data_IF_335518091883
#
_entry.id   IF_335518091883
#
_cell.length_a   1.000
_cell.length_b   1.000
_cell.length_c   1.000
_cell.angle_alpha   90.00
_cell.angle_beta   90.00
_cell.angle_gamma   90.00
#
_symmetry.space_group_name_H-M   'P 1'
#
loop_
_entity.id
_entity.type
_entity.pdbx_description
1 polymer ?
#
# COMPACT_ATOMS: atom_id res chain seq x y z
N UNK A 1 -73.29 7.32 61.65
CA UNK A 1 -72.09 6.04 61.36
C UNK A 1 -71.03 6.27 60.42
N UNK A 2 -70.22 6.85 61.46
CA UNK A 2 -68.70 7.17 60.95
C UNK A 2 -67.58 6.03 60.50
N UNK A 3 -67.20 5.87 59.34
CA UNK A 3 -66.46 4.76 58.70
C UNK A 3 -65.17 5.19 58.91
N UNK A 4 -64.07 5.35 59.70
CA UNK A 4 -62.64 5.43 59.59
C UNK A 4 -61.93 4.83 58.82
N UNK A 5 -61.70 5.57 57.97
CA UNK A 5 -60.77 5.58 56.40
C UNK A 5 -59.07 5.18 56.99
N UNK A 6 -59.06 3.79 57.76
CA UNK A 6 -57.45 3.59 57.83
C UNK A 6 -56.15 3.70 56.62
N UNK A 7 -55.68 4.73 56.76
CA UNK A 7 -54.78 4.83 55.93
C UNK A 7 -53.65 4.41 56.25
N UNK A 8 -53.52 3.30 55.49
CA UNK A 8 -52.31 2.43 55.91
C UNK A 8 -51.06 2.88 55.25
N UNK A 9 -50.34 3.05 56.04
CA UNK A 9 -48.87 3.61 55.16
C UNK A 9 -48.34 2.41 55.21
N UNK A 10 -48.32 2.24 53.63
CA UNK A 10 -47.00 0.93 52.85
C UNK A 10 -45.84 1.38 53.12
N UNK A 11 -45.31 0.67 53.82
CA UNK A 11 -43.84 0.86 54.33
C UNK A 11 -43.27 0.57 52.84
N UNK A 12 -42.96 1.52 52.82
CA UNK A 12 -41.52 1.50 51.29
C UNK A 12 -40.56 0.71 51.42
N UNK A 13 -40.52 -0.37 51.00
CA UNK A 13 -39.35 -1.39 51.17
C UNK A 13 -38.24 -0.75 50.80
N UNK A 14 -37.10 -0.45 51.63
CA UNK A 14 -35.84 -0.15 51.12
C UNK A 14 -34.97 -1.19 50.53
N UNK A 15 -34.36 -1.02 49.50
CA UNK A 15 -33.40 -1.59 48.98
C UNK A 15 -32.48 -2.41 49.81
N UNK A 16 -32.12 -3.40 49.80
CA UNK A 16 -31.19 -4.18 50.37
C UNK A 16 -29.77 -3.87 50.02
N UNK A 17 -28.88 -3.98 51.31
CA UNK A 17 -27.77 -3.73 50.85
C UNK A 17 -27.10 -4.58 49.54
N UNK A 18 -27.42 -6.03 49.56
CA UNK A 18 -27.34 -6.98 48.11
C UNK A 18 -27.66 -6.15 46.91
N UNK A 19 -29.01 -6.27 47.08
CA UNK A 19 -29.99 -5.27 45.40
C UNK A 19 -28.93 -4.32 45.12
N UNK A 20 -28.22 -3.33 46.27
CA UNK A 20 -27.38 -2.37 45.41
C UNK A 20 -26.06 -2.87 45.22
N UNK A 21 -25.29 -3.69 45.56
CA UNK A 21 -23.96 -4.48 45.43
C UNK A 21 -24.23 -4.87 43.91
N UNK A 22 -25.25 -6.01 43.76
CA UNK A 22 -25.92 -6.31 42.48
C UNK A 22 -26.01 -5.63 41.59
N UNK A 23 -26.72 -4.48 41.74
CA UNK A 23 -27.16 -3.63 40.76
C UNK A 23 -25.56 -2.64 40.42
N UNK A 24 -25.01 -2.58 40.94
CA UNK A 24 -23.60 -1.88 40.80
C UNK A 24 -22.42 -2.90 39.92
N UNK A 25 -22.45 -4.07 40.48
CA UNK A 25 -21.86 -5.54 40.05
C UNK A 25 -21.89 -5.30 38.34
N UNK A 26 -23.38 -5.69 38.08
CA UNK A 26 -23.95 -5.91 36.50
C UNK A 26 -23.80 -4.34 36.06
N UNK A 27 -23.88 -2.89 36.45
CA UNK A 27 -23.42 -1.97 35.78
C UNK A 27 -22.01 -2.07 35.52
N UNK A 28 -21.11 -2.34 36.56
CA UNK A 28 -19.76 -2.54 36.41
C UNK A 28 -18.97 -3.35 35.01
N UNK A 29 -20.01 -4.69 34.76
CA UNK A 29 -19.81 -5.46 34.00
C UNK A 29 -20.07 -4.98 32.42
N UNK A 30 -21.45 -4.47 32.78
CA UNK A 30 -22.09 -3.65 31.45
C UNK A 30 -21.16 -2.89 30.51
N UNK A 31 -20.63 -1.93 31.65
CA UNK A 31 -19.11 -0.80 31.46
C UNK A 31 -18.18 -1.29 30.87
N UNK A 32 -17.71 -2.05 31.53
CA UNK A 32 -16.47 -2.88 31.32
C UNK A 32 -16.76 -3.60 29.64
N UNK A 33 -17.96 -4.46 29.03
CA UNK A 33 -18.34 -4.80 27.81
C UNK A 33 -18.02 -3.75 26.93
N UNK A 34 -19.03 -2.33 27.24
CA UNK A 34 -19.19 -1.29 26.36
C UNK A 34 -17.87 -0.72 26.05
N UNK A 35 -16.93 -0.80 27.03
CA UNK A 35 -15.44 -0.30 27.20
C UNK A 35 -14.68 -0.95 26.27
N UNK A 36 -14.89 -2.48 25.83
CA UNK A 36 -14.15 -3.81 25.10
C UNK A 36 -14.58 -3.51 23.67
N UNK A 37 -15.65 -2.83 23.38
CA UNK A 37 -16.34 -2.82 21.73
C UNK A 37 -15.67 -1.16 21.13
N UNK A 38 -15.01 -0.40 22.09
CA UNK A 38 -14.62 1.48 21.37
C UNK A 38 -13.06 0.67 20.44
N UNK A 39 -12.31 -0.21 20.74
CA UNK A 39 -11.18 0.14 20.11
C UNK A 39 -11.73 -0.69 18.55
N UNK A 40 -12.82 -1.74 18.46
CA UNK A 40 -13.19 -2.11 17.27
C UNK A 40 -13.87 -0.76 16.50
N UNK A 41 -14.71 -0.40 17.25
CA UNK A 41 -15.37 0.48 16.25
C UNK A 41 -14.12 1.29 15.99
N UNK A 42 -13.29 1.91 16.74
CA UNK A 42 -12.75 2.77 16.62
C UNK A 42 -11.89 1.96 14.60
N UNK A 43 -11.46 1.32 15.20
CA UNK A 43 -10.71 0.52 13.87
C UNK A 43 -11.54 0.47 12.56
N UNK A 44 -12.55 -0.42 12.55
CA UNK A 44 -13.77 -0.18 11.37
C UNK A 44 -13.73 1.18 10.77
N UNK A 45 -13.88 2.10 11.68
CA UNK A 45 -14.19 3.34 11.44
C UNK A 45 -13.27 3.89 10.34
N UNK A 46 -11.74 3.82 11.20
CA UNK A 46 -10.66 4.29 10.56
C UNK A 46 -10.58 3.74 8.89
N UNK A 47 -10.79 2.06 8.93
CA UNK A 47 -11.12 1.56 8.28
C UNK A 47 -11.81 1.91 7.03
N UNK A 48 -13.02 2.41 7.37
CA UNK A 48 -13.98 3.03 6.47
C UNK A 48 -13.71 4.19 5.83
N UNK A 49 -13.04 5.30 6.39
CA UNK A 49 -12.67 6.47 6.24
C UNK A 49 -11.23 6.31 5.20
N UNK A 50 -10.49 5.62 5.42
CA UNK A 50 -9.78 4.81 4.34
C UNK A 50 -10.10 4.52 3.00
N UNK A 51 -10.88 3.63 3.11
CA UNK A 51 -11.55 3.26 2.00
C UNK A 51 -12.19 4.13 1.14
N UNK A 52 -12.79 4.91 1.68
CA UNK A 52 -13.44 6.54 1.35
C UNK A 52 -12.75 7.22 0.81
N UNK A 53 -11.47 7.97 1.16
CA UNK A 53 -10.65 8.87 1.07
C UNK A 53 -9.41 8.58 0.11
N UNK A 54 -9.23 7.02 0.25
CA UNK A 54 -8.17 6.10 -0.52
C UNK A 54 -8.68 5.98 -2.14
N UNK A 55 -9.74 6.07 -2.40
CA UNK A 55 -10.72 5.97 -4.00
C UNK A 55 -10.55 7.25 -4.56
N UNK A 56 -10.74 8.22 -3.73
CA UNK A 56 -11.07 10.29 -3.74
C UNK A 56 -9.48 10.08 -4.09
N UNK A 57 -8.55 9.92 -3.68
CA UNK A 57 -7.31 10.24 -3.71
C UNK A 57 -6.88 9.74 -4.67
N UNK A 58 -6.79 8.11 -5.11
CA UNK A 58 -6.80 7.14 -6.01
C UNK A 58 -7.41 7.85 -7.14
N UNK A 59 -8.70 8.22 -7.73
CA UNK A 59 -9.09 8.78 -8.65
C UNK A 59 -8.45 9.85 -8.98
N UNK A 60 -8.18 10.97 -7.99
CA UNK A 60 -7.50 12.27 -8.49
C UNK A 60 -6.36 11.91 -8.83
N UNK A 61 -5.43 10.84 -8.20
CA UNK A 61 -3.91 10.95 -8.85
C UNK A 61 -4.27 10.36 -10.12
N UNK A 62 -5.35 8.91 -10.69
CA UNK A 62 -5.51 8.79 -11.98
C UNK A 62 -6.18 9.71 -12.92
N UNK A 63 -6.62 10.88 -12.34
CA UNK A 63 -6.91 12.11 -13.01
C UNK A 63 -6.22 13.22 -14.09
N UNK A 64 -5.20 13.44 -12.69
CA UNK A 64 -3.50 14.04 -12.93
C UNK A 64 -2.29 13.51 -13.39
N UNK A 65 -2.15 12.13 -12.99
CA UNK A 65 -1.48 10.99 -13.71
C UNK A 65 -0.91 12.00 -15.02
N UNK A 66 -1.76 11.07 -16.33
CA UNK A 66 -2.08 11.43 -17.42
C UNK A 66 -1.97 13.10 -17.78
N UNK A 67 -2.02 14.16 -17.41
CA UNK A 67 -1.77 15.03 -17.39
C UNK A 67 -0.81 15.89 -16.81
N UNK A 68 0.42 15.16 -16.19
CA UNK A 68 1.60 16.01 -15.62
C UNK A 68 2.45 16.33 -17.07
N UNK A 69 2.64 17.62 -17.16
CA UNK A 69 3.79 18.05 -17.71
C UNK A 69 5.05 17.68 -17.88
N UNK A 70 4.95 16.10 -17.41
CA UNK A 70 6.79 15.54 -17.13
C UNK A 70 7.58 16.32 -17.95
N UNK A 71 7.55 16.40 -19.07
CA UNK A 71 8.71 16.63 -20.21
C UNK A 71 9.27 17.95 -19.92
N UNK A 72 7.94 18.67 -19.09
CA UNK A 72 9.09 20.58 -19.05
C UNK A 72 9.66 20.37 -18.14
N UNK A 73 9.78 18.88 -17.02
CA UNK A 73 10.75 18.73 -16.32
C UNK A 73 12.02 18.30 -16.61
N UNK A 74 12.10 17.50 -18.10
CA UNK A 74 13.33 17.04 -18.32
C UNK A 74 14.46 18.11 -18.90
N UNK A 75 15.50 17.44 -18.17
CA UNK A 75 16.86 18.52 -18.07
C UNK A 75 17.43 18.92 -19.71
N UNK A 76 17.19 19.48 -20.60
CA UNK A 76 18.30 19.87 -21.88
C UNK A 76 16.83 19.10 -22.85
N UNK A 77 15.93 19.05 -22.79
CA UNK A 77 14.16 18.26 -23.82
C UNK A 77 14.49 20.02 -24.79
N UNK A 78 14.84 18.82 -25.74
CA UNK A 78 14.52 19.48 -27.50
C UNK A 78 13.49 18.99 -27.96
N UNK A 79 12.45 20.16 -27.89
CA UNK A 79 11.09 20.08 -28.49
C UNK A 79 11.18 19.21 -29.67
N UNK A 80 11.83 19.23 -30.51
CA UNK A 80 12.02 18.02 -31.76
C UNK A 80 12.60 16.80 -31.62
N UNK A 81 13.02 16.40 -30.32
CA UNK A 81 13.19 14.96 -29.44
C UNK A 81 11.90 14.73 -29.31
N UNK A 82 11.37 13.36 -30.20
CA UNK A 82 9.99 12.50 -29.85
C UNK A 82 9.70 11.82 -28.35
N UNK A 83 10.77 12.07 -27.29
CA UNK A 83 10.91 12.40 -25.85
C UNK A 83 9.62 12.34 -25.14
N UNK A 84 9.47 11.35 -24.00
CA UNK A 84 8.36 11.95 -23.35
C UNK A 84 8.75 10.80 -22.18
N UNK A 85 8.53 11.23 -20.54
CA UNK A 85 9.07 10.69 -19.38
C UNK A 85 8.47 8.99 -19.71
N UNK A 86 7.68 8.70 -20.02
CA UNK A 86 6.99 7.70 -20.13
C UNK A 86 7.57 6.57 -20.72
N UNK A 87 8.51 7.23 -22.22
CA UNK A 87 8.93 6.40 -23.05
C UNK A 87 10.28 6.14 -22.74
N UNK A 88 11.48 7.41 -22.21
CA UNK A 88 12.50 7.01 -21.70
C UNK A 88 12.41 5.96 -21.00
N UNK A 89 11.30 5.57 -19.90
CA UNK A 89 11.10 4.67 -18.65
C UNK A 89 11.71 3.20 -19.42
N UNK A 90 11.30 3.05 -20.82
CA UNK A 90 11.48 1.80 -21.42
C UNK A 90 12.90 2.15 -21.47
N UNK A 91 13.85 2.99 -22.16
CA UNK A 91 14.95 3.15 -22.30
C UNK A 91 16.17 2.55 -21.18
N UNK A 92 17.56 1.94 -21.10
CA UNK A 92 18.59 2.11 -20.06
C UNK A 92 19.70 2.05 -20.73
N UNK A 93 20.17 1.67 -22.34
CA UNK A 93 21.43 1.21 -23.03
C UNK A 93 21.70 2.50 -23.85
N UNK A 94 22.76 2.97 -24.12
CA UNK A 94 23.19 3.57 -25.14
C UNK A 94 23.66 3.41 -26.21
N UNK A 95 23.00 1.93 -26.61
CA UNK A 95 22.82 1.31 -27.93
C UNK A 95 21.78 1.30 -28.02
N UNK A 96 20.38 1.87 -27.81
CA UNK A 96 19.00 2.05 -27.81
C UNK A 96 17.92 1.19 -27.65
N UNK A 97 18.38 -0.54 -26.59
CA UNK A 97 17.90 -1.25 -26.57
C UNK A 97 17.14 -1.03 -25.03
N UNK A 98 15.32 -0.82 -24.80
CA UNK A 98 14.44 -0.83 -23.86
C UNK A 98 15.48 -1.75 -22.50
N UNK A 99 15.30 -1.12 -21.04
CA UNK A 99 15.32 -1.87 -19.93
C UNK A 99 14.73 -2.91 -20.00
N UNK A 100 13.70 -2.54 -20.25
CA UNK A 100 12.15 -3.82 -20.10
C UNK A 100 12.46 -4.59 -21.31
N UNK A 101 13.65 -4.66 -22.14
CA UNK A 101 13.98 -5.47 -23.71
C UNK A 101 14.51 -6.82 -23.09
N UNK A 102 14.55 -7.25 -21.78
CA UNK A 102 14.68 -8.67 -21.78
C UNK A 102 13.70 -9.16 -21.94
N UNK A 103 14.27 -11.22 -22.67
CA UNK A 103 12.89 -11.80 -22.08
C UNK A 103 12.00 -11.83 -20.72
N UNK A 104 12.78 -11.59 -19.94
CA UNK A 104 12.20 -11.33 -18.15
C UNK A 104 10.95 -10.08 -18.32
N UNK A 105 11.27 -9.10 -19.35
CA UNK A 105 10.40 -8.27 -18.84
C UNK A 105 9.14 -8.24 -19.98
N UNK A 106 9.06 -9.29 -21.51
CA UNK A 106 8.35 -9.43 -22.55
C UNK A 106 7.34 -10.27 -21.52
N UNK A 107 7.27 -10.51 -19.82
CA UNK A 107 6.10 -11.05 -19.41
C UNK A 107 5.81 -9.68 -18.39
N UNK A 108 5.87 -8.77 -18.58
CA UNK A 108 5.25 -7.33 -18.02
C UNK A 108 5.84 -7.17 -16.41
N UNK A 109 7.16 -7.01 -16.12
CA UNK A 109 7.58 -7.24 -14.44
C UNK A 109 7.40 -5.38 -14.91
N UNK A 110 7.31 -5.82 -13.20
CA UNK A 110 6.95 -4.08 -12.27
C UNK A 110 8.48 -3.44 -12.57
N UNK A 111 8.44 -2.23 -12.36
CA UNK A 111 9.80 -1.50 -12.07
C UNK A 111 9.08 -0.14 -11.26
N UNK A 112 9.45 -0.07 -9.88
CA UNK A 112 9.60 0.81 -9.09
C UNK A 112 10.52 1.86 -9.45
N UNK A 113 10.13 3.39 -9.29
CA UNK A 113 10.58 4.20 -9.20
C UNK A 113 11.83 4.45 -8.07
N UNK A 114 12.91 4.69 -7.90
CA UNK A 114 13.88 5.48 -7.09
C UNK A 114 13.40 6.65 -6.53
N UNK A 115 13.47 6.11 -5.01
CA UNK A 115 13.16 7.92 -4.16
C UNK A 115 14.36 7.71 -3.01
N UNK A 116 14.66 8.65 -3.24
CA UNK A 116 15.39 8.76 -2.42
C UNK A 116 14.97 9.59 -0.84
N UNK A 117 16.47 9.62 -0.10
CA UNK A 117 16.06 9.87 1.23
C UNK A 117 15.15 11.23 1.55
N UNK A 118 15.17 12.30 0.56
CA UNK A 118 14.32 13.78 0.58
C UNK A 118 12.88 12.79 -0.16
N UNK A 119 12.41 11.46 -0.16
CA UNK A 119 11.29 11.17 -0.92
C UNK A 119 10.82 11.84 -2.00
N UNK A 120 11.98 12.56 -2.65
CA UNK A 120 11.50 12.89 -4.17
C UNK A 120 12.00 11.73 -4.90
N UNK A 121 11.09 11.29 -5.71
CA UNK A 121 11.18 10.04 -6.81
C UNK A 121 11.70 10.68 -8.19
N UNK A 122 12.30 9.88 -8.35
CA UNK A 122 13.26 10.06 -10.19
C UNK A 122 12.44 8.25 -10.79
N UNK A 123 11.96 9.43 -12.02
CA UNK A 123 11.03 8.95 -12.87
C UNK A 123 11.46 8.98 -14.23
N UNK A 124 12.04 8.11 -15.19
CA UNK A 124 12.88 7.79 -16.44
C UNK A 124 13.71 6.79 -16.09
N UNK A 125 14.56 6.60 -17.08
CA UNK A 125 15.66 5.98 -17.63
C UNK A 125 16.41 6.12 -16.43
N UNK A 126 16.96 5.20 -15.25
CA UNK A 126 17.73 5.04 -14.17
C UNK A 126 19.16 5.41 -14.67
N UNK A 127 19.64 5.17 -15.58
CA UNK A 127 20.76 5.35 -16.23
C UNK A 127 21.50 6.45 -16.38
N UNK A 128 20.61 7.66 -16.98
CA UNK A 128 20.85 8.72 -17.79
C UNK A 128 19.95 9.89 -16.80
N UNK A 129 20.95 10.87 -16.28
CA UNK A 129 20.01 12.02 -15.41
C UNK A 129 19.58 13.18 -16.42
N UNK A 130 20.12 13.06 -17.60
CA UNK A 130 18.88 13.64 -18.38
C UNK A 130 18.03 13.38 -19.23
N UNK A 131 17.10 11.98 -18.95
CA UNK A 131 16.36 11.05 -19.38
C UNK A 131 15.22 11.31 -17.64
N UNK A 132 15.35 12.03 -16.97
CA UNK A 132 15.12 11.29 -15.60
C UNK A 132 14.10 13.04 -15.17
N UNK A 133 13.33 12.40 -14.51
CA UNK A 133 12.45 13.75 -13.78
C UNK A 133 12.51 13.55 -12.52
N UNK A 134 12.74 14.39 -11.78
CA UNK A 134 12.47 14.42 -10.55
C UNK A 134 11.15 14.75 -9.53
N UNK A 135 10.04 13.92 -9.20
CA UNK A 135 8.93 14.80 -8.90
C UNK A 135 9.26 14.50 -7.30
N UNK A 136 8.88 15.37 -6.97
CA UNK A 136 9.14 16.19 -5.61
C UNK A 136 8.18 15.39 -4.74
N UNK A 137 8.85 15.21 -3.49
CA UNK A 137 7.71 14.83 -2.32
C UNK A 137 6.10 14.95 -2.21
N UNK A 138 6.52 16.75 -2.43
CA UNK A 138 5.21 17.63 -2.22
C UNK A 138 4.19 17.65 -3.29
N UNK A 139 4.15 17.23 -4.16
CA UNK A 139 3.32 16.86 -5.47
C UNK A 139 2.44 15.72 -4.88
N UNK A 140 3.35 14.80 -4.33
CA UNK A 140 2.82 13.38 -3.98
C UNK A 140 2.30 13.36 -2.77
N UNK A 141 1.74 14.56 -2.05
CA UNK A 141 1.42 14.69 -0.58
C UNK A 141 -0.21 15.07 -0.93
N UNK A 142 -1.21 14.13 -0.03
CA UNK A 142 -2.30 14.48 -0.08
C UNK A 142 -3.17 15.01 1.26
N UNK A 143 -4.08 15.92 1.23
CA UNK A 143 -4.39 17.05 0.59
C UNK A 143 -3.51 17.90 -0.23
N UNK A 144 -3.64 18.37 -1.64
CA UNK A 144 -2.97 19.21 -2.07
C UNK A 144 -3.42 20.43 -1.62
N UNK A 145 -4.58 20.80 -1.62
CA UNK A 145 -4.99 22.18 -1.34
C UNK A 145 -5.57 22.21 0.12
N UNK A 146 -6.31 23.32 0.39
CA UNK A 146 -7.15 23.90 1.24
C UNK A 146 -6.55 23.87 2.67
N UNK A 147 -7.48 23.74 4.00
CA UNK A 147 -7.08 24.56 5.54
C UNK A 147 -6.34 23.52 6.06
N UNK A 148 -6.54 21.88 5.06
CA UNK A 148 -5.87 20.82 6.17
C UNK A 148 -4.34 20.66 5.08
N UNK A 149 -3.92 21.79 4.10
CA UNK A 149 -2.07 21.30 3.67
C UNK A 149 -1.11 21.75 4.67
N UNK A 150 -1.28 21.77 6.00
CA UNK A 150 -0.80 21.83 7.06
C UNK A 150 -0.40 19.92 7.64
N UNK A 151 -1.04 19.49 7.12
CA UNK A 151 -1.25 17.95 7.96
C UNK A 151 -1.80 16.98 6.95
N UNK A 152 -1.09 16.51 5.90
CA UNK A 152 -1.13 15.62 4.50
C UNK A 152 -1.52 14.21 5.73
N UNK A 153 -2.24 13.47 4.36
CA UNK A 153 -2.94 12.47 5.46
C UNK A 153 -2.74 11.60 4.39
N UNK A 154 -2.14 11.44 3.40
CA UNK A 154 -1.59 9.95 2.77
C UNK A 154 -0.53 11.14 1.56
N UNK A 155 0.24 9.75 1.32
CA UNK A 155 1.15 10.14 0.10
C UNK A 155 0.94 8.66 -0.66
N UNK A 156 1.11 9.02 -2.22
CA UNK A 156 1.00 8.33 -3.36
C UNK A 156 2.55 7.62 -3.92
N UNK A 157 2.78 6.77 -4.87
CA UNK A 157 3.54 6.72 -4.88
C UNK A 157 3.31 5.34 -6.66
N UNK A 158 4.26 5.03 -7.54
CA UNK A 158 3.64 4.26 -8.82
C UNK A 158 4.73 3.08 -8.54
N UNK A 159 4.42 2.20 -9.55
CA UNK A 159 5.14 1.51 -10.24
C UNK A 159 4.73 1.27 -11.49
N UNK A 160 5.70 1.14 -12.57
CA UNK A 160 5.31 0.63 -13.95
C UNK A 160 6.03 -0.10 -14.44
N UNK A 161 5.08 -1.14 -15.51
CA UNK A 161 5.20 -2.35 -16.08
C UNK A 161 4.38 -1.85 -17.34
N UNK A 162 5.28 -2.53 -18.94
CA UNK A 162 5.01 -2.73 -19.85
C UNK A 162 3.63 -3.96 -19.94
N UNK A 163 2.69 -3.17 -20.71
CA UNK A 163 1.56 -4.47 -21.03
C UNK A 163 2.01 -5.32 -21.79
N UNK A 164 2.05 -6.73 -21.20
CA UNK A 164 2.93 -7.67 -21.78
C UNK A 164 1.87 -8.05 -23.02
N UNK A 165 1.91 -8.04 -24.58
CA UNK A 165 1.68 -8.78 -25.88
C UNK A 165 1.98 -10.32 -25.88
N UNK A 166 2.91 -10.25 -25.59
CA UNK A 166 3.59 -11.73 -25.64
C UNK A 166 3.53 -12.01 -27.26
N UNK A 167 3.64 -11.32 -27.88
CA UNK A 167 3.71 -11.82 -29.74
C UNK A 167 5.33 -11.23 -29.90
N UNK A 168 5.74 -12.51 -30.14
CA UNK A 168 7.43 -12.08 -30.70
C UNK A 168 7.19 -11.42 -32.09
N UNK A 169 8.36 -10.25 -32.10
CA UNK A 169 8.51 -9.55 -33.03
C UNK A 169 7.76 -8.36 -33.24
N UNK A 170 6.80 -7.85 -31.88
CA UNK A 170 6.56 -6.56 -32.21
C UNK A 170 7.74 -5.20 -31.30
N UNK A 171 7.88 -4.45 -31.48
CA UNK A 171 8.94 -3.63 -30.90
C UNK A 171 7.71 -3.16 -29.78
N UNK A 172 8.85 -3.17 -28.79
CA UNK A 172 8.76 -2.62 -27.41
C UNK A 172 8.76 -1.35 -27.23
N UNK A 173 9.07 -0.43 -27.48
CA UNK A 173 9.23 0.44 -28.32
C UNK A 173 7.42 1.34 -28.61
N UNK A 174 6.64 0.20 -28.74
CA UNK A 174 5.32 0.44 -29.06
C UNK A 174 3.92 -0.26 -28.22
N UNK A 175 4.36 -0.56 -26.87
CA UNK A 175 3.65 -1.48 -26.19
C UNK A 175 3.19 -0.50 -25.05
N UNK A 176 2.04 -0.41 -24.87
CA UNK A 176 1.47 0.99 -24.08
C UNK A 176 1.93 0.23 -22.33
N UNK A 177 2.20 1.11 -21.86
CA UNK A 177 2.50 1.40 -20.51
C UNK A 177 1.47 1.31 -19.50
N UNK A 178 1.43 1.06 -18.46
CA UNK A 178 0.42 0.92 -16.97
C UNK A 178 1.58 1.03 -16.22
N UNK A 179 0.97 1.92 -15.55
CA UNK A 179 1.42 2.53 -13.72
C UNK A 179 0.26 1.94 -13.08
N UNK A 180 0.98 0.82 -11.86
CA UNK A 180 -0.17 1.04 -10.63
C UNK A 180 0.06 2.12 -9.51
N UNK A 181 -1.04 2.85 -9.04
CA UNK A 181 -0.97 4.25 -8.20
C UNK A 181 -1.02 3.03 -6.80
N UNK A 182 0.11 3.45 -6.00
CA UNK A 182 -0.71 3.03 -4.64
C UNK A 182 -0.43 4.45 -3.95
N UNK A 183 -2.36 4.34 -3.04
CA UNK A 183 -2.29 5.68 -1.95
C UNK A 183 -2.62 4.96 -0.59
N UNK A 184 -1.20 5.52 0.00
CA UNK A 184 -0.88 5.57 1.52
C UNK A 184 -0.99 6.16 2.28
N UNK A 185 -1.59 5.61 3.93
CA UNK A 185 -1.42 6.59 4.72
C UNK A 185 -0.27 6.88 4.99
N UNK A 186 0.27 8.62 5.61
CA UNK A 186 1.36 9.09 6.48
C UNK A 186 1.50 8.47 7.61
N UNK A 187 2.52 7.93 7.93
CA UNK A 187 2.80 7.28 9.26
C UNK A 187 2.10 7.86 10.30
N UNK A 188 1.45 7.06 11.05
CA UNK A 188 0.56 7.84 12.04
C UNK A 188 1.52 8.23 13.34
N UNK A 189 2.52 7.97 13.48
CA UNK A 189 3.85 8.16 14.95
C UNK A 189 4.34 8.99 14.24
N UNK A 190 4.48 9.85 13.27
CA UNK A 190 4.99 11.41 12.92
C UNK A 190 4.91 12.01 13.91
N UNK A 191 5.80 12.17 15.22
CA UNK A 191 5.31 13.85 15.97
C UNK A 191 6.64 14.89 15.26
N UNK A 192 5.57 16.04 15.15
CA UNK A 192 6.39 17.31 15.06
C UNK A 192 6.35 18.06 16.62
N UNK A 193 7.66 18.41 16.11
CA UNK A 193 8.39 19.25 17.50
C UNK A 193 6.88 20.36 17.79
N UNK A 194 6.25 20.38 18.86
CA UNK A 194 5.31 21.85 19.04
C UNK A 194 6.41 22.97 18.76
N UNK A 195 5.79 24.68 18.19
CA UNK A 195 7.09 25.02 18.14
C UNK A 195 6.03 25.97 17.28
N UNK A 196 6.10 27.08 17.31
CA UNK A 196 5.72 28.30 15.97
C UNK A 196 5.76 27.97 14.78
N UNK A 197 4.95 27.57 13.82
CA UNK A 197 4.72 27.41 12.93
C UNK A 197 5.41 26.00 11.98
N UNK A 198 5.75 25.34 12.88
CA UNK A 198 6.19 23.42 12.83
C UNK A 198 4.48 22.90 11.90
N UNK A 199 4.73 21.88 11.17
CA UNK A 199 3.61 21.64 10.45
C UNK A 199 3.90 20.27 10.16
N UNK A 200 3.24 19.29 9.88
CA UNK A 200 3.21 18.03 9.48
C UNK A 200 3.98 18.37 7.60
N UNK A 201 3.26 18.49 6.86
CA UNK A 201 3.94 19.30 5.73
C UNK A 201 5.43 19.79 6.07
N UNK A 202 5.82 20.97 7.01
CA UNK A 202 7.23 20.64 7.18
C UNK A 202 7.85 19.95 6.99
N UNK A 203 7.68 19.12 8.52
CA UNK A 203 8.64 18.43 8.72
C UNK A 203 8.79 17.24 7.70
N UNK A 204 7.78 17.08 6.30
CA UNK A 204 8.32 16.29 5.42
C UNK A 204 9.41 16.82 4.35
N UNK A 205 8.53 18.25 3.83
CA UNK A 205 9.37 18.59 2.75
C UNK A 205 10.14 20.13 3.14
N UNK A 206 10.33 20.67 4.42
CA UNK A 206 11.56 21.89 4.64
C UNK A 206 12.64 20.87 4.56
N UNK A 207 13.96 21.23 3.79
CA UNK A 207 15.28 20.85 3.71
C UNK A 207 15.98 21.57 4.69
N UNK A 208 15.59 22.71 5.03
CA UNK A 208 16.40 23.48 6.41
C UNK A 208 15.99 23.18 7.62
N UNK A 209 15.52 22.17 7.89
CA UNK A 209 15.24 21.27 9.58
C UNK A 209 16.57 20.54 9.60
N UNK A 210 16.76 20.48 10.86
CA UNK A 210 17.77 19.75 11.07
C UNK A 210 17.49 18.24 11.06
N UNK A 211 17.94 17.12 11.09
CA UNK A 211 18.13 16.15 10.52
C UNK A 211 17.19 15.50 11.05
N UNK A 212 17.41 15.73 12.57
CA UNK A 212 16.49 14.98 13.99
C UNK A 212 14.84 15.49 13.52
N UNK A 213 14.46 16.45 12.97
CA UNK A 213 13.10 16.79 13.17
C UNK A 213 12.52 16.43 11.39
N UNK A 214 13.26 16.05 10.41
CA UNK A 214 13.09 15.45 9.04
C UNK A 214 12.15 14.25 8.96
N UNK A 215 11.40 13.59 8.55
CA UNK A 215 10.57 12.85 8.21
C UNK A 215 10.49 12.77 6.81
N UNK A 216 10.09 11.53 6.58
CA UNK A 216 9.68 10.73 5.53
C UNK A 216 8.25 10.60 5.57
N UNK A 217 6.82 10.12 4.82
CA UNK A 217 6.18 10.29 4.42
C UNK A 217 5.53 8.41 5.69
N UNK A 218 6.13 7.94 4.83
CA UNK A 218 6.41 6.58 5.25
C UNK A 218 7.93 5.98 5.41
N UNK A 219 7.65 5.61 6.57
CA UNK A 219 9.34 5.54 6.75
C UNK A 219 9.69 3.93 6.86
N UNK A 220 10.73 3.57 6.27
CA UNK A 220 11.14 1.63 6.25
C UNK A 220 12.53 1.57 7.37
N UNK A 221 12.65 0.48 8.21
CA UNK A 221 13.61 0.27 8.61
C UNK A 221 14.98 -0.03 7.92
N UNK A 222 16.51 1.01 8.43
CA UNK A 222 17.53 0.60 8.07
C UNK A 222 18.12 -0.47 7.78
N UNK A 223 19.05 -0.33 6.48
CA UNK A 223 19.38 -2.06 6.34
C UNK A 223 18.79 -2.66 4.80
N UNK A 224 18.61 -4.18 5.06
CA UNK A 224 17.88 -4.86 3.97
C UNK A 224 16.56 -5.24 4.35
N UNK A 225 16.12 -4.55 5.22
CA UNK A 225 14.30 -4.70 5.80
C UNK A 225 13.25 -3.73 5.31
N UNK A 226 12.38 -4.60 4.52
CA UNK A 226 11.41 -3.22 4.03
C UNK A 226 10.62 -2.91 4.95
N UNK A 227 10.42 -3.39 6.40
CA UNK A 227 9.35 -3.20 7.38
C UNK A 227 9.34 -1.79 7.75
N UNK A 228 7.82 -1.54 7.65
CA UNK A 228 7.66 0.19 7.83
C UNK A 228 7.89 0.37 9.53
N UNK A 229 8.56 1.56 9.86
CA UNK A 229 8.84 2.39 11.30
C UNK A 229 7.48 2.77 11.87
N UNK A 230 6.48 3.40 10.64
CA UNK A 230 5.58 3.96 11.19
C UNK A 230 5.96 5.57 11.58
N UNK A 231 6.51 6.03 12.06
CA UNK A 231 7.15 7.47 12.44
C UNK A 231 8.10 8.26 11.99
N UNK A 232 8.54 8.13 10.44
CA UNK A 232 8.98 8.78 9.26
C UNK A 232 10.52 8.92 9.42
N UNK A 233 10.83 7.63 10.55
CA UNK A 233 12.09 7.14 10.26
C UNK A 233 12.84 5.83 9.62
N UNK A 234 14.21 5.96 10.26
CA UNK A 234 14.66 4.40 9.50
C UNK A 234 15.26 3.35 10.76
N UNK A 235 14.62 4.38 11.96
CA UNK A 235 14.98 3.24 13.02
C UNK A 235 16.03 3.62 14.12
N UNK A 236 16.89 3.80 13.28
CA UNK A 236 18.29 4.25 13.83
C UNK A 236 18.37 6.04 13.58
N UNK A 237 17.11 6.53 13.48
CA UNK A 237 17.35 8.17 13.88
C UNK A 237 17.43 9.36 12.78
N UNK A 238 17.75 8.30 11.51
CA UNK A 238 18.15 8.81 9.92
C UNK A 238 16.32 9.11 9.83
N UNK A 239 16.58 8.84 8.29
CA UNK A 239 15.37 8.64 7.50
C UNK A 239 15.27 7.75 6.05
N UNK A 240 14.48 7.10 6.00
CA UNK A 240 14.66 6.18 4.54
C UNK A 240 13.47 5.88 4.54
N UNK A 241 13.06 6.14 2.82
CA UNK A 241 11.70 6.14 2.34
C UNK A 241 11.05 4.45 2.27
N UNK A 242 9.93 4.42 2.26
CA UNK A 242 9.54 2.75 2.16
C UNK A 242 8.95 2.86 0.88
N UNK A 243 10.08 2.19 -0.54
CA UNK A 243 9.31 2.32 -1.99
C UNK A 243 8.11 1.13 -1.32
N UNK A 244 7.35 1.05 -2.86
CA UNK A 244 7.15 -0.24 -2.96
C UNK A 244 7.53 -1.24 -3.38
N UNK A 245 7.20 -2.64 -2.87
CA UNK A 245 7.99 -3.71 -2.88
C UNK A 245 7.67 -4.79 -4.43
N UNK A 246 8.27 -4.91 -4.91
CA UNK A 246 8.40 -6.63 -6.02
C UNK A 246 8.45 -7.14 -5.46
N UNK A 247 7.69 -8.48 -5.62
CA UNK A 247 7.86 -9.47 -5.11
C UNK A 247 8.18 -10.80 -6.20
N UNK A 248 9.12 -11.50 -6.25
CA UNK A 248 9.31 -12.56 -6.94
C UNK A 248 9.35 -13.80 -6.72
N UNK A 249 8.13 -14.52 -8.16
CA UNK A 249 7.77 -15.90 -7.80
C UNK A 249 8.93 -16.97 -7.86
N UNK A 250 8.80 -17.83 -6.95
CA UNK A 250 10.21 -18.84 -6.95
C UNK A 250 11.04 -18.05 -5.73
N UNK A 251 10.93 -17.18 -5.14
CA UNK A 251 11.69 -16.52 -4.45
C UNK A 251 11.36 -15.98 -3.11
N UNK A 252 9.92 -15.30 -3.26
CA UNK A 252 9.07 -14.45 -1.86
C UNK A 252 7.82 -15.33 -1.95
N UNK A 253 7.30 -16.08 -3.25
CA UNK A 253 6.26 -16.65 -2.96
C UNK A 253 6.11 -17.57 -4.21
N UNK A 254 5.31 -19.08 -4.05
CA UNK A 254 4.98 -20.10 -4.97
C UNK A 254 3.14 -19.92 -5.26
N UNK A 255 2.83 -20.61 -6.71
CA UNK A 255 1.38 -20.77 -6.27
C UNK A 255 1.32 -22.01 -6.14
N UNK A 256 0.18 -22.64 -5.20
CA UNK A 256 -0.11 -24.31 -4.91
C UNK A 256 0.17 -25.27 -6.22
N UNK A 257 0.79 -25.21 -6.56
CA UNK A 257 0.85 -25.83 -7.65
C UNK A 257 0.41 -27.78 -7.62
N UNK A 258 0.32 -28.00 -5.93
CA UNK A 258 0.28 -29.19 -5.38
C UNK A 258 -1.20 -29.54 -6.11
N UNK A 259 -1.15 -30.76 -6.99
CA UNK A 259 -2.38 -31.27 -7.91
C UNK A 259 -2.61 -32.41 -6.65
N UNK A 260 -3.34 -32.17 -5.96
CA UNK A 260 -3.53 -33.46 -4.37
C UNK A 260 -4.83 -33.13 -4.68
N UNK A 261 -5.46 -33.99 -5.90
CA UNK A 261 -6.17 -34.13 -5.90
C UNK A 261 -7.48 -35.21 -4.86
N UNK A 262 -7.07 -34.55 -3.95
CA UNK A 262 -8.08 -34.56 -3.00
C UNK A 262 -8.77 -33.34 -2.72
N UNK A 263 -7.59 -31.95 -2.81
CA UNK A 263 -7.83 -30.59 -2.93
C UNK A 263 -9.16 -30.33 -3.69
N UNK A 264 -10.05 -29.61 -3.17
CA UNK A 264 -11.23 -29.08 -3.50
C UNK A 264 -10.85 -28.37 -4.94
N UNK A 265 -11.50 -28.27 -6.38
CA UNK A 265 -11.25 -27.36 -7.15
C UNK A 265 -11.42 -25.86 -6.99
N UNK A 266 -12.57 -25.66 -5.92
CA UNK A 266 -12.86 -24.23 -5.60
C UNK A 266 -12.04 -23.64 -4.96
N UNK A 267 -10.66 -24.59 -4.66
CA UNK A 267 -8.99 -23.67 -3.66
C UNK A 267 -8.33 -22.88 -4.68
N UNK A 268 -8.33 -23.91 -5.97
CA UNK A 268 -7.44 -23.55 -6.57
C UNK A 268 -7.12 -22.07 -7.15
N UNK A 269 -6.39 -21.38 -7.09
CA UNK A 269 -5.61 -20.15 -7.28
C UNK A 269 -6.11 -19.49 -6.22
N UNK A 270 -6.61 -19.82 -5.35
CA UNK A 270 -6.97 -18.50 -4.09
C UNK A 270 -5.75 -18.46 -3.34
N UNK A 271 -4.74 -19.10 -3.38
CA UNK A 271 -3.89 -19.40 -2.23
C UNK A 271 -2.16 -19.52 -2.97
N UNK A 272 -1.22 -18.56 -2.33
CA UNK A 272 -0.21 -17.97 -2.63
C UNK A 272 0.75 -18.91 -1.35
N UNK A 273 1.55 -19.65 -1.73
CA UNK A 273 2.13 -20.85 -0.99
C UNK A 273 3.51 -20.25 -0.67
N UNK A 274 4.77 -21.07 0.29
CA UNK A 274 5.82 -21.02 0.38
C UNK A 274 6.20 -19.31 0.91
N UNK A 275 5.01 -18.54 1.51
CA UNK A 275 6.02 -17.55 2.36
C UNK A 275 6.53 -17.78 3.24
N UNK A 276 8.21 -17.08 3.56
CA UNK A 276 8.61 -17.09 4.64
C UNK A 276 8.56 -15.78 5.35
N UNK A 277 7.55 -15.90 6.10
CA UNK A 277 7.04 -15.04 7.36
C UNK A 277 8.35 -14.77 8.43
N UNK A 278 9.05 -15.24 8.24
CA UNK A 278 10.95 -15.22 9.05
C UNK A 278 11.87 -14.73 8.27
N UNK A 279 11.18 -14.89 6.85
CA UNK A 279 12.54 -13.67 5.97
C UNK A 279 13.07 -12.47 7.00
N UNK A 280 14.15 -12.28 7.11
CA UNK A 280 14.76 -10.74 7.58
C UNK A 280 14.31 -9.80 6.82
N UNK A 281 14.29 -9.90 5.44
CA UNK A 281 13.46 -8.54 4.84
C UNK A 281 12.28 -8.45 5.65
N UNK A 282 11.56 -9.04 5.87
CA UNK A 282 9.83 -9.54 6.41
C UNK A 282 9.16 -9.28 5.13
N UNK A 283 9.37 -9.44 3.86
CA UNK A 283 8.71 -9.19 2.65
C UNK A 283 7.36 -9.75 2.88
N UNK A 284 7.38 -11.51 3.18
CA UNK A 284 6.62 -11.99 2.53
C UNK A 284 5.33 -11.88 4.00
N UNK A 285 5.89 -11.18 5.33
CA UNK A 285 4.66 -10.60 6.31
C UNK A 285 4.17 -9.35 6.05
N UNK A 286 4.95 -8.92 5.30
CA UNK A 286 4.27 -7.92 4.91
C UNK A 286 2.94 -7.87 3.09
N UNK A 287 3.53 -8.87 2.59
CA UNK A 287 2.94 -9.50 1.48
C UNK A 287 1.49 -10.30 2.07
N UNK A 288 1.76 -10.85 3.17
CA UNK A 288 0.64 -11.97 3.55
C UNK A 288 -0.40 -10.74 4.56
N UNK A 289 -0.14 -9.73 4.71
CA UNK A 289 -1.20 -8.95 5.78
C UNK A 289 -2.60 -8.88 5.20
N UNK A 290 -3.55 -9.53 6.38
CA UNK A 290 -5.08 -8.82 5.81
C UNK A 290 -5.33 -7.69 5.28
N UNK A 291 -6.26 -7.77 4.16
CA UNK A 291 -6.44 -6.47 3.32
C UNK A 291 -5.70 -5.89 2.32
N UNK A 292 -3.80 -6.59 2.18
CA UNK A 292 -3.16 -6.26 1.67
C UNK A 292 -3.88 -6.23 -0.18
N UNK A 293 -3.23 -5.10 -0.60
CA UNK A 293 -3.57 -5.24 -2.19
C UNK A 293 -1.93 -5.50 -3.28
N UNK A 294 -1.81 -6.71 -3.78
CA UNK A 294 -1.42 -7.34 -4.86
C UNK A 294 -1.38 -7.17 -6.12
N UNK A 295 -1.04 -6.71 -6.76
CA UNK A 295 -1.22 -6.25 -8.48
C UNK A 295 -0.11 -7.06 -8.74
N UNK A 296 -0.77 -8.07 -9.81
CA UNK A 296 0.00 -8.90 -10.87
C UNK A 296 1.01 -7.87 -12.15
N UNK A 297 2.09 -8.77 -12.10
CA UNK A 297 2.91 -8.57 -14.10
C UNK A 297 1.36 -7.74 -15.18
N UNK A 298 0.38 -8.38 -14.72
CA UNK A 298 -0.82 -7.83 -16.17
C UNK A 298 -1.91 -7.11 -15.57
N UNK A 299 -1.57 -6.66 -14.24
CA UNK A 299 -2.20 -5.15 -13.61
C UNK A 299 -3.61 -5.70 -13.08
N UNK A 300 -3.64 -7.03 -12.98
CA UNK A 300 -4.56 -7.78 -12.02
C UNK A 300 -4.93 -7.42 -10.36
N UNK A 301 -5.73 -7.08 -9.76
CA UNK A 301 -5.76 -6.48 -8.47
C UNK A 301 -6.05 -7.56 -7.51
N UNK A 302 -5.13 -8.12 -6.36
CA UNK A 302 -5.39 -9.00 -5.80
C UNK A 302 -5.86 -8.15 -4.03
N UNK A 303 -7.13 -9.12 -3.30
CA UNK A 303 -6.47 -8.95 -1.80
C UNK A 303 -6.54 -10.02 -1.20
N UNK A 304 -4.96 -9.89 -0.02
CA UNK A 304 -5.22 -10.99 1.02
C UNK A 304 -6.06 -10.88 1.86
N UNK A 305 -7.19 -12.15 2.44
CA UNK A 305 -8.39 -12.18 3.27
C UNK A 305 -7.79 -12.51 4.51
N UNK A 306 -7.15 -13.45 4.40
CA UNK A 306 -6.59 -14.68 5.76
C UNK A 306 -5.08 -15.09 5.27
N UNK A 307 -4.34 -15.49 6.23
CA UNK A 307 -3.28 -16.16 6.24
C UNK A 307 -2.87 -17.42 6.85
N UNK A 308 -3.00 -18.35 6.64
CA UNK A 308 -3.38 -20.06 7.27
C UNK A 308 -1.86 -20.80 7.29
N UNK A 309 -1.57 -21.17 8.48
CA UNK A 309 -0.47 -22.41 8.05
C UNK A 309 -1.19 -23.84 7.50
N UNK A 310 -0.22 -24.41 7.01
CA UNK A 310 -0.52 -25.51 5.71
C UNK A 310 0.88 -26.35 6.62
N UNK A 311 0.15 -27.43 7.31
CA UNK A 311 1.57 -28.05 7.81
C UNK A 311 3.16 -27.19 7.90
N UNK A 312 3.62 -27.04 7.47
CA UNK A 312 5.44 -26.35 7.46
C UNK A 312 5.25 -25.25 7.16
N UNK A 313 4.24 -24.80 6.13
CA UNK A 313 4.63 -23.95 5.18
C UNK A 313 3.10 -22.47 5.33
N UNK A 314 3.33 -21.32 4.81
CA UNK A 314 2.48 -20.67 5.27
C UNK A 314 1.94 -20.23 4.14
N UNK A 315 0.37 -19.96 3.75
CA UNK A 315 -0.34 -19.63 2.63
C UNK A 315 -0.98 -18.62 2.92
N UNK A 316 -1.54 -17.96 1.77
CA UNK A 316 -1.90 -16.14 1.99
C UNK A 316 -3.24 -17.14 0.95
N UNK A 317 -4.43 -16.65 1.80
CA UNK A 317 -5.38 -16.80 0.72
C UNK A 317 -6.02 -14.90 0.20
N UNK A 318 -6.32 -15.03 -1.62
CA UNK A 318 -6.38 -14.00 -2.25
C UNK A 318 -7.76 -13.93 -2.67
N UNK A 319 -8.22 -13.01 -2.82
CA UNK A 319 -9.70 -12.87 -4.20
C UNK A 319 -9.28 -11.82 -4.54
N UNK A 320 -9.67 -11.55 -5.75
CA UNK A 320 -10.25 -12.38 -6.83
C UNK A 320 -8.99 -13.87 -6.68
N UNK A 321 -9.33 -15.15 -6.95
CA UNK A 321 -8.80 -16.55 -7.54
C UNK A 321 -8.06 -15.50 -8.79
N UNK A 322 -6.65 -16.18 -8.72
CA UNK A 322 -6.28 -16.18 -10.19
C UNK A 322 -6.50 -17.62 -11.33
N UNK A 323 -7.18 -16.87 -12.36
CA UNK A 323 -7.55 -17.54 -13.31
C UNK A 323 -6.52 -19.00 -13.67
N UNK A 324 -6.89 -20.35 -13.56
CA UNK A 324 -6.14 -21.26 -14.08
C UNK A 324 -5.20 -21.18 -15.40
N UNK A 325 -5.44 -20.19 -16.42
CA UNK A 325 -5.08 -19.55 -17.56
C UNK A 325 -3.81 -18.85 -17.36
N UNK A 326 -3.92 -18.42 -16.14
CA UNK A 326 -2.53 -17.42 -15.68
C UNK A 326 -1.70 -18.00 -15.19
N UNK A 327 -2.03 -19.34 -14.16
CA UNK A 327 -1.41 -20.19 -13.53
C UNK A 327 -0.15 -20.95 -14.18
N UNK A 328 -0.72 -21.09 -15.25
CA UNK A 328 0.37 -21.99 -16.44
C UNK A 328 0.49 -23.49 -15.94
N UNK A 329 0.62 -24.24 -16.97
CA UNK A 329 1.28 -25.83 -16.45
C UNK A 329 2.91 -25.93 -16.80
N UNK A 330 3.19 -26.70 -16.19
CA UNK A 330 4.95 -27.05 -16.04
C UNK A 330 5.47 -26.76 -17.81
N UNK A 331 4.72 -27.06 -18.91
CA UNK A 331 5.10 -26.49 -20.09
C UNK A 331 5.05 -25.75 -20.56
N UNK A 332 4.43 -24.63 -19.94
CA UNK A 332 3.66 -23.16 -20.18
C UNK A 332 4.72 -21.89 -19.58
N UNK A 333 5.35 -20.77 -19.83
CA UNK A 333 6.00 -20.55 -19.04
C UNK A 333 5.54 -19.59 -18.07
N UNK A 334 5.24 -19.56 -16.66
CA UNK A 334 4.32 -18.76 -15.69
C UNK A 334 3.93 -17.42 -15.83
N UNK A 335 2.28 -17.38 -16.65
CA UNK A 335 2.24 -15.90 -17.12
C UNK A 335 2.49 -14.66 -15.74
N UNK A 336 1.78 -15.20 -14.68
CA UNK A 336 2.75 -14.00 -13.13
C UNK A 336 3.62 -14.40 -12.68
N UNK A 337 4.47 -13.89 -13.07
CA UNK A 337 5.66 -13.81 -12.52
C UNK A 337 6.40 -13.17 -11.12
N UNK A 338 4.97 -11.81 -11.01
CA UNK A 338 5.62 -10.94 -9.77
C UNK A 338 4.36 -10.83 -9.19
N UNK A 339 4.23 -10.05 -7.90
CA UNK A 339 3.47 -9.57 -7.88
C UNK A 339 4.14 -7.40 -6.99
N UNK A 340 3.47 -6.69 -7.49
CA UNK A 340 4.06 -5.37 -6.73
C UNK A 340 2.77 -5.04 -5.84
N UNK A 341 3.62 -4.86 -4.17
CA UNK A 341 2.24 -3.87 -3.40
C UNK A 341 3.52 -3.08 -2.27
N UNK A 342 2.91 -2.34 -1.50
CA UNK A 342 3.32 -1.52 -0.21
C UNK A 342 3.64 -1.93 0.66
N UNK A 343 4.74 -1.66 1.88
CA UNK A 343 4.74 -2.40 3.16
C UNK A 343 3.27 -1.96 4.09
N UNK A 344 2.79 -0.86 3.99
CA UNK A 344 1.27 -0.72 4.61
C UNK A 344 0.50 -1.22 3.86
N UNK A 345 -0.57 -1.82 4.38
CA UNK A 345 -1.50 -1.51 3.54
C UNK A 345 -2.33 -0.71 2.60
N UNK A 346 -2.30 -0.38 1.42
CA UNK A 346 -2.61 0.53 0.72
C UNK A 346 -4.14 1.30 1.27
N UNK A 347 -4.37 2.66 1.24
CA UNK A 347 -5.56 2.95 1.10
C UNK A 347 -6.40 3.03 0.19
N UNK A 348 -5.81 2.52 -0.78
CA UNK A 348 -6.48 2.73 -2.36
C UNK A 348 -4.83 2.29 -3.43
N UNK A 349 -5.70 1.77 -4.21
CA UNK A 349 -4.93 0.83 -5.39
C UNK A 349 -5.56 1.25 -7.13
N UNK A 350 -5.00 1.53 -7.68
CA UNK A 350 -5.75 1.70 -9.38
C UNK A 350 -4.61 1.63 -10.16
N UNK A 351 -4.94 0.81 -11.71
CA UNK A 351 -4.26 0.42 -12.22
C UNK A 351 -4.18 1.59 -13.45
N UNK A 352 -3.62 2.16 -14.20
CA UNK A 352 -3.78 3.00 -15.31
C UNK A 352 -2.49 3.40 -16.34
N UNK A 353 -3.59 3.47 -17.35
CA UNK A 353 -3.24 3.29 -18.65
C UNK A 353 -2.02 4.88 -19.37
N UNK A 354 -0.56 4.69 -18.89
CA UNK A 354 -0.20 6.30 -18.88
C UNK A 354 0.42 6.30 -20.10
N UNK A 355 0.84 5.32 -21.56
CA UNK A 355 1.07 5.87 -22.71
C UNK A 355 0.25 4.84 -23.56
N UNK A 356 -0.19 5.03 -24.12
CA UNK A 356 -0.98 4.14 -25.46
C UNK A 356 -0.03 3.78 -26.46
#
# INVERSE_FOLDING_TARGET
>A
MIRSCGTRRAAVAAFTLIEILISVLILGLGLLGLGALFPVVLREQRIGTDNILGVVVTNNVKATLPHMELNALLQGWNPSDARDVWRDWRWHTSNGTAELDDEDYELGQWWVPEVDDNGDATWGDASAANRQVLVPLRSRLYPFAGPDLRRPQYVWDIAVHRMPDFIAGNSSLNDPLHAVVFVRRVDPRIRVVPGNNRSLLRALTDRSLPAAEWRVPVGRQAGNSDLPTFDGTDGAGGVAYSEPIVADRGVDWQFDDNTDPELDPVVLGHYLVDLDLNHPSGRARLMAQPNQRLVDNLGNIYTVETVERDGTRWRARINPPIPESLRGSAANRPRIVQFVFTPQVPAGVAVVEVLR
#
